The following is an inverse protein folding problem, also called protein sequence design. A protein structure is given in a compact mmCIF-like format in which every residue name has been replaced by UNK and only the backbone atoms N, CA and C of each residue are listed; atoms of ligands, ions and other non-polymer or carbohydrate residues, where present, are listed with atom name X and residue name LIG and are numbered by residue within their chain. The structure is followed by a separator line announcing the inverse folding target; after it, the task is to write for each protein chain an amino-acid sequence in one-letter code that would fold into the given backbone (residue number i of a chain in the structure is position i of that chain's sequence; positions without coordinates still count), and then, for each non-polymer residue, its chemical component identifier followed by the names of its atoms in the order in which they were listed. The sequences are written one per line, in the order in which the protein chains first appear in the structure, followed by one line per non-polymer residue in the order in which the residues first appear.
data_IF_987645169473
#
_entry.id   IF_987645169473
#
_cell.length_a   1.000
_cell.length_b   1.000
_cell.length_c   1.000
_cell.angle_alpha   90.00
_cell.angle_beta   90.00
_cell.angle_gamma   90.00
#
_symmetry.space_group_name_H-M   'P 1'
#
loop_
_entity.id
_entity.type
_entity.pdbx_description
1 polymer ?
#
# COMPACT_ATOMS: atom_id res chain seq x y z
N UNK A 1 -16.07 6.78 20.09
CA UNK A 1 -16.07 7.55 21.49
C UNK A 1 -14.72 7.04 22.21
N UNK A 2 -15.28 5.41 22.55
CA UNK A 2 -13.80 4.42 23.11
C UNK A 2 -12.65 4.20 22.94
N UNK A 3 -12.86 4.54 21.34
CA UNK A 3 -11.31 4.30 20.72
C UNK A 3 -10.14 5.50 20.84
N UNK A 4 -11.03 6.90 21.65
CA UNK A 4 -10.31 7.90 21.58
C UNK A 4 -10.23 8.41 23.24
N UNK A 5 -10.99 7.49 23.83
CA UNK A 5 -11.11 7.78 25.32
C UNK A 5 -11.73 8.88 25.47
N UNK A 6 -12.86 9.36 24.40
CA UNK A 6 -13.39 10.68 24.86
C UNK A 6 -14.02 11.23 23.44
N UNK A 7 -14.74 12.53 22.84
CA UNK A 7 -14.80 12.91 22.02
C UNK A 7 -13.65 13.52 21.26
N UNK A 8 -13.95 13.63 19.74
CA UNK A 8 -12.75 14.45 18.58
C UNK A 8 -12.02 15.62 19.89
N UNK A 9 -13.14 16.52 21.09
CA UNK A 9 -13.18 18.02 21.26
C UNK A 9 -12.60 18.06 22.37
N UNK A 10 -12.56 16.89 23.64
CA UNK A 10 -12.92 16.29 24.69
C UNK A 10 -11.13 15.77 24.82
N UNK A 11 -10.78 14.93 23.64
CA UNK A 11 -9.64 14.40 23.72
C UNK A 11 -8.67 14.39 22.64
N UNK A 12 -8.43 15.65 22.10
CA UNK A 12 -7.97 15.81 20.58
C UNK A 12 -6.75 15.61 20.40
N UNK A 13 -5.68 15.22 21.27
CA UNK A 13 -4.42 14.36 21.48
C UNK A 13 -4.86 13.14 20.78
N UNK A 14 -5.87 12.47 21.15
CA UNK A 14 -5.91 10.93 20.71
C UNK A 14 -5.88 10.71 19.29
N UNK A 15 -6.42 12.15 19.02
CA UNK A 15 -6.50 11.94 17.00
C UNK A 15 -5.16 12.22 16.61
N UNK A 16 -4.58 13.16 17.04
CA UNK A 16 -3.12 13.62 17.00
C UNK A 16 -2.31 12.17 16.88
N UNK A 17 -2.41 11.45 18.21
CA UNK A 17 -1.11 10.73 18.23
C UNK A 17 -1.49 9.15 17.45
N UNK A 18 -2.82 9.06 17.20
CA UNK A 18 -3.60 7.67 15.96
C UNK A 18 -2.71 8.65 14.14
N UNK A 19 -2.57 10.09 14.16
CA UNK A 19 -2.77 10.21 12.66
C UNK A 19 -1.22 10.07 12.63
N UNK A 20 -1.24 9.28 11.15
CA UNK A 20 0.23 9.13 10.57
C UNK A 20 1.34 9.92 10.67
N UNK A 21 0.74 11.31 9.94
CA UNK A 21 1.55 12.47 9.94
C UNK A 21 2.63 12.62 11.14
N UNK A 22 1.89 12.55 12.39
CA UNK A 22 2.75 12.70 13.36
C UNK A 22 3.93 11.97 13.44
N UNK A 23 4.18 11.21 12.60
CA UNK A 23 5.21 10.01 12.53
C UNK A 23 6.00 10.53 11.55
N UNK A 24 5.87 11.24 10.36
CA UNK A 24 6.29 11.75 8.98
C UNK A 24 7.90 12.22 9.62
N UNK A 25 8.20 12.22 10.19
CA UNK A 25 9.86 12.83 10.37
C UNK A 25 10.36 11.22 10.25
N UNK A 26 9.67 10.10 10.78
CA UNK A 26 10.70 8.51 10.51
C UNK A 26 10.76 8.30 9.19
N UNK A 27 9.77 8.50 8.62
CA UNK A 27 9.75 8.01 7.21
C UNK A 27 10.66 7.80 6.58
N UNK A 28 10.90 6.39 6.22
CA UNK A 28 12.48 6.09 5.92
C UNK A 28 11.97 5.17 4.54
N UNK A 29 11.29 4.46 4.83
CA UNK A 29 10.88 2.65 3.65
C UNK A 29 10.59 3.63 1.99
N UNK A 30 10.86 2.77 0.91
CA UNK A 30 9.98 3.37 -0.02
C UNK A 30 8.54 3.23 0.16
N UNK A 31 7.50 3.88 -0.29
CA UNK A 31 6.23 3.40 -0.26
C UNK A 31 5.85 3.89 -1.41
N UNK A 32 4.83 2.56 -2.31
CA UNK A 32 3.70 2.48 -3.09
C UNK A 32 2.30 3.41 -2.48
N UNK A 33 2.10 4.51 -2.67
CA UNK A 33 0.32 5.00 -2.65
C UNK A 33 -0.65 4.63 -3.74
N UNK A 34 -1.52 4.02 -3.33
CA UNK A 34 -2.75 4.02 -4.23
C UNK A 34 -4.14 4.37 -4.04
N UNK A 35 -4.79 5.26 -4.79
CA UNK A 35 -5.97 5.91 -4.40
C UNK A 35 -7.12 5.94 -5.30
N UNK A 36 -8.05 6.13 -5.39
CA UNK A 36 -9.41 5.97 -6.08
C UNK A 36 -9.74 7.82 -6.04
N UNK A 37 -10.29 8.22 -7.55
CA UNK A 37 -10.87 9.49 -7.38
C UNK A 37 -12.48 9.80 -6.73
N UNK A 38 -12.76 8.29 -6.70
CA UNK A 38 -14.37 8.47 -6.46
C UNK A 38 -14.37 7.92 -5.13
N UNK A 39 -13.43 7.79 -4.26
CA UNK A 39 -13.27 7.24 -2.52
C UNK A 39 -14.07 8.42 -1.83
N UNK A 40 -15.61 8.32 -1.36
CA UNK A 40 -16.25 9.28 -0.95
C UNK A 40 -15.48 8.39 0.95
N UNK A 41 -15.56 7.13 0.97
CA UNK A 41 -14.83 7.02 2.24
C UNK A 41 -13.18 7.73 2.73
N UNK A 42 -12.53 7.53 1.91
CA UNK A 42 -11.44 7.98 2.19
C UNK A 42 -10.74 9.29 0.93
N UNK A 43 -10.86 10.49 1.42
CA UNK A 43 -10.48 11.56 0.32
C UNK A 43 -9.55 11.30 -0.58
N UNK A 44 -9.32 11.65 -1.20
CA UNK A 44 -8.02 12.01 -2.12
C UNK A 44 -6.95 12.55 -1.70
N UNK A 45 -7.52 13.85 -0.95
CA UNK A 45 -5.97 14.33 -0.50
C UNK A 45 -5.02 13.86 0.62
N UNK A 46 -5.98 12.62 1.49
CA UNK A 46 -5.54 11.86 1.90
C UNK A 46 -4.01 11.24 1.37
N UNK A 47 -4.24 10.69 0.29
CA UNK A 47 -2.97 10.14 -0.38
C UNK A 47 -2.24 10.87 -1.31
N UNK A 48 -2.92 12.14 -1.50
CA UNK A 48 -1.84 13.27 -1.82
C UNK A 48 -0.92 13.83 -0.79
N UNK A 49 -1.37 14.09 0.29
CA UNK A 49 -0.54 14.66 1.60
C UNK A 49 0.44 13.69 1.99
N UNK A 50 -0.10 12.28 1.78
CA UNK A 50 1.12 11.18 1.82
C UNK A 50 2.63 11.48 0.87
N UNK A 51 2.16 11.21 -0.06
CA UNK A 51 2.74 11.56 -1.41
C UNK A 51 3.30 12.62 -1.41
N UNK A 52 3.05 13.69 -1.22
CA UNK A 52 4.07 14.68 -1.01
C UNK A 52 4.61 14.91 0.19
N UNK A 53 4.58 14.75 1.33
CA UNK A 53 5.46 14.11 2.68
C UNK A 53 6.25 13.57 2.78
N UNK A 54 6.16 12.30 1.23
CA UNK A 54 7.55 11.45 1.05
C UNK A 54 8.83 12.23 0.26
N UNK A 55 7.66 13.01 -1.16
CA UNK A 55 8.44 13.52 -2.39
C UNK A 55 9.13 14.70 -1.25
N UNK A 56 9.35 15.55 -0.03
CA UNK A 56 9.46 16.30 0.69
C UNK A 56 10.74 15.96 1.24
N UNK A 57 10.64 14.48 1.65
CA UNK A 57 11.74 13.91 2.37
C UNK A 57 12.28 13.01 1.53
N UNK A 58 12.70 12.97 0.37
CA UNK A 58 13.56 12.22 -0.78
C UNK A 58 13.39 10.67 -0.39
N UNK A 59 11.69 10.26 0.42
CA UNK A 59 11.59 8.83 0.57
C UNK A 59 11.44 8.35 -0.96
N UNK A 60 11.97 7.24 -1.56
CA UNK A 60 11.53 6.46 -3.15
C UNK A 60 9.74 6.86 -2.39
N UNK A 61 8.95 7.13 -4.04
CA UNK A 61 7.66 6.80 -3.74
C UNK A 61 6.99 7.10 -4.98
N UNK A 62 6.26 6.14 -5.03
CA UNK A 62 5.02 5.99 -6.63
C UNK A 62 3.45 6.34 -5.88
N UNK A 63 2.79 7.26 -6.92
CA UNK A 63 1.63 7.25 -6.57
C UNK A 63 0.50 6.55 -7.87
N UNK A 64 0.04 5.72 -7.56
CA UNK A 64 -0.53 4.91 -8.67
C UNK A 64 -2.41 5.92 -8.12
N UNK A 65 -2.77 6.57 -9.53
CA UNK A 65 -3.94 7.15 -8.87
C UNK A 65 -4.88 6.23 -9.94
N UNK A 66 -6.58 6.22 -9.80
CA UNK A 66 -7.10 5.93 -10.97
C UNK A 66 -8.38 6.77 -10.08
N UNK A 67 -8.23 7.85 -11.02
CA UNK A 67 -9.49 9.15 -11.57
C UNK A 67 -10.84 8.60 -11.25
N UNK A 68 -11.00 7.40 -11.75
CA UNK A 68 -12.92 6.81 -12.04
C UNK A 68 -13.51 5.60 -10.78
N UNK A 69 -11.46 5.07 -10.51
CA UNK A 69 -12.35 3.99 -8.95
C UNK A 69 -12.84 4.55 -7.67
N UNK A 70 -13.38 4.04 -7.19
CA UNK A 70 -13.79 4.26 -5.59
C UNK A 70 -12.91 3.75 -4.97
N UNK A 71 -13.55 3.42 -3.54
CA UNK A 71 -12.15 2.63 -2.11
C UNK A 71 -11.57 1.13 -2.44
N UNK A 72 -12.50 0.80 -3.36
CA UNK A 72 -11.55 -0.51 -4.37
C UNK A 72 -11.72 -0.36 -5.91
N UNK A 73 -10.33 -1.06 -6.19
CA UNK A 73 -10.01 -1.43 -7.57
C UNK A 73 -10.81 -2.35 -8.52
N UNK A 74 -12.25 -1.34 -9.27
CA UNK A 74 -13.44 -2.66 -10.04
C UNK A 74 -13.12 -3.22 -10.90
N UNK A 75 -12.74 -2.49 -12.12
CA UNK A 75 -12.62 -2.07 -13.64
C UNK A 75 -11.08 -3.28 -13.93
N UNK A 76 -12.24 -4.74 -14.37
CA UNK A 76 -10.75 -5.35 -15.07
C UNK A 76 -9.26 -4.45 -15.75
N UNK A 77 -9.37 -3.35 -16.63
CA UNK A 77 -8.19 -2.98 -16.60
C UNK A 77 -7.02 -2.41 -16.18
N UNK A 78 -7.84 -1.95 -15.00
CA UNK A 78 -7.67 -0.92 -13.59
C UNK A 78 -7.13 -1.65 -12.66
N UNK A 79 -7.44 -3.21 -12.20
CA UNK A 79 -7.08 -4.33 -11.53
C UNK A 79 -5.94 -4.97 -12.07
N UNK A 80 -6.10 -5.02 -13.24
CA UNK A 80 -4.60 -5.62 -13.79
C UNK A 80 -3.19 -4.65 -13.92
N UNK A 81 -3.90 -3.28 -14.06
CA UNK A 81 -2.80 -2.18 -13.58
C UNK A 81 -2.27 -2.32 -12.27
N UNK A 82 -3.35 -2.31 -11.41
CA UNK A 82 -2.76 -2.45 -9.94
C UNK A 82 -2.22 -3.18 -9.57
N UNK A 83 -2.50 -5.03 -10.35
CA UNK A 83 -1.55 -5.77 -9.70
C UNK A 83 -0.35 -5.61 -10.19
N UNK A 84 0.03 -5.28 -11.10
CA UNK A 84 1.45 -5.32 -12.18
C UNK A 84 2.49 -4.28 -11.14
N UNK A 85 1.63 -3.02 -11.04
CA UNK A 85 2.34 -2.02 -10.06
C UNK A 85 2.67 -2.45 -9.18
N UNK A 86 1.85 -3.26 -8.31
CA UNK A 86 1.96 -3.90 -6.93
C UNK A 86 3.07 -4.35 -6.65
N UNK A 87 3.22 -5.63 -7.86
CA UNK A 87 4.39 -6.63 -8.28
C UNK A 87 5.52 -6.09 -8.71
N UNK A 88 5.67 -5.85 -9.45
CA UNK A 88 6.93 -4.61 -9.86
C UNK A 88 7.69 -3.98 -8.96
N UNK A 89 6.76 -3.42 -7.73
CA UNK A 89 7.03 -2.19 -6.62
C UNK A 89 7.97 -3.22 -5.58
N UNK A 90 7.25 -4.49 -5.28
CA UNK A 90 7.77 -5.19 -4.63
C UNK A 90 8.70 -5.94 -5.04
N UNK A 91 9.10 -5.90 -6.25
CA UNK A 91 10.29 -6.90 -6.92
C UNK A 91 11.11 -6.22 -6.91
N UNK A 92 11.58 -4.60 -6.84
CA UNK A 92 12.17 -3.49 -7.27
C UNK A 92 12.69 -3.70 -5.32
N UNK A 93 12.35 -3.35 -4.23
CA UNK A 93 12.15 -3.13 -3.29
C UNK A 93 12.58 -4.28 -2.30
N UNK A 94 11.84 -5.47 -2.47
CA UNK A 94 11.75 -6.98 -1.85
C UNK A 94 13.04 -7.62 -2.61
N UNK A 95 14.42 -7.40 -2.55
CA UNK A 95 15.50 -8.45 -2.86
C UNK A 95 14.74 -9.93 -1.84
N UNK A 96 14.11 -9.91 -2.48
CA UNK A 96 13.82 -11.51 -1.95
C UNK A 96 14.39 -12.59 -2.40
N UNK A 97 15.30 -13.33 -1.36
CA UNK A 97 16.00 -14.56 -1.18
C UNK A 97 15.11 -16.09 -1.80
N UNK A 98 14.53 -16.05 -3.18
CA UNK A 98 13.72 -17.25 -3.71
C UNK A 98 13.88 -18.67 -3.66
N UNK A 99 15.32 -18.84 -2.84
CA UNK A 99 15.78 -20.28 -3.01
C UNK A 99 15.04 -21.13 -2.86
N UNK A 100 14.14 -21.11 -1.47
CA UNK A 100 13.29 -22.10 -0.81
C UNK A 100 12.14 -22.39 -1.87
N UNK A 101 11.49 -21.13 -1.92
CA UNK A 101 10.04 -21.13 -2.72
C UNK A 101 10.34 -21.72 -3.78
N UNK A 102 11.69 -22.10 -5.09
CA UNK A 102 11.88 -22.34 -6.45
C UNK A 102 12.25 -23.81 -5.83
N UNK A 103 12.90 -24.21 -4.82
CA UNK A 103 13.39 -25.93 -4.80
C UNK A 103 11.82 -26.54 -4.39
N UNK A 104 10.79 -25.92 -3.46
CA UNK A 104 9.12 -26.22 -3.57
C UNK A 104 8.73 -26.27 -4.65
N UNK A 105 8.56 -25.24 -5.13
CA UNK A 105 8.00 -25.51 -6.71
C UNK A 105 8.08 -26.90 -7.71
N UNK A 106 9.56 -26.96 -7.96
CA UNK A 106 10.69 -27.94 -8.67
C UNK A 106 10.18 -29.34 -7.63
N UNK A 107 9.78 -29.81 -6.45
CA UNK A 107 9.61 -30.93 -5.60
C UNK A 107 8.36 -31.37 -6.48
N UNK A 108 7.09 -30.42 -5.87
CA UNK A 108 5.79 -30.56 -6.41
C UNK A 108 5.47 -30.68 -7.97
N UNK A 109 6.17 -30.09 -8.94
CA UNK A 109 6.31 -30.13 -10.41
C UNK A 109 6.96 -31.50 -10.30
N UNK A 110 8.12 -31.84 -10.09
CA UNK A 110 8.37 -33.44 -10.31
C UNK A 110 7.67 -34.42 -9.30
N UNK A 111 6.73 -34.41 -8.54
CA UNK A 111 5.65 -34.93 -8.27
C UNK A 111 4.45 -35.70 -8.79
N UNK A 112 4.28 -34.44 -9.55
CA UNK A 112 3.06 -34.05 -10.78
C UNK A 112 3.29 -34.89 -11.96
N UNK A 113 4.90 -34.98 -12.23
CA UNK A 113 5.49 -35.22 -13.70
C UNK A 113 5.52 -36.81 -13.57
N UNK A 114 5.10 -37.06 -12.08
CA UNK A 114 5.63 -39.48 -11.99
C UNK A 114 4.20 -39.53 -12.03
N UNK A 115 3.03 -38.83 -11.78
CA UNK A 115 1.67 -39.59 -12.01
C UNK A 115 1.08 -39.23 -13.26
N UNK A 116 1.59 -38.83 -13.92
CA UNK A 116 1.14 -39.08 -15.87
C UNK A 116 1.69 -39.98 -16.43
#
# INVERSE_FOLDING_TARGET
MQEFKGTAWENPQALIDQAPVTYARNFKTPMLIIHGGNDYRVDQSQGFAMFQVLQAKHVPSKLLYFENENHWVLKPADNIAWYHTVLDWLDQWMKTDRTEYQRQLQAEEAITAKHE
#
